data_IF_462828279979
#
_entry.id   IF_462828279979
#
_cell.length_a   1.000
_cell.length_b   1.000
_cell.length_c   1.000
_cell.angle_alpha   90.00
_cell.angle_beta   90.00
_cell.angle_gamma   90.00
#
_symmetry.space_group_name_H-M   'P 1'
#
loop_
_entity.id
_entity.type
_entity.pdbx_description
1 polymer ?
#
# COMPACT_ATOMS: atom_id res chain seq x y z
N UNK A 1 -23.02 -34.38 -4.09
CA UNK A 1 -21.74 -34.36 -3.61
C UNK A 1 -21.29 -33.34 -4.41
N UNK A 2 -21.26 -31.96 -4.22
CA UNK A 2 -20.79 -30.93 -4.55
C UNK A 2 -19.78 -29.61 -4.12
N UNK A 3 -20.76 -29.98 -2.17
CA UNK A 3 -20.03 -28.67 -1.70
C UNK A 3 -18.67 -28.30 -1.52
N UNK A 4 -17.41 -29.19 -1.29
CA UNK A 4 -16.31 -29.06 -0.85
C UNK A 4 -15.42 -28.24 -2.11
N UNK A 5 -16.26 -28.54 -3.29
CA UNK A 5 -15.07 -28.15 -4.47
C UNK A 5 -15.62 -26.92 -5.01
N UNK A 6 -16.29 -26.73 -5.03
CA UNK A 6 -17.37 -25.30 -5.09
C UNK A 6 -16.83 -24.21 -3.71
N UNK A 7 -16.29 -24.64 -2.89
CA UNK A 7 -16.09 -23.85 -1.63
C UNK A 7 -14.86 -23.84 -1.90
N UNK A 8 -13.89 -24.52 -1.90
CA UNK A 8 -12.19 -24.35 -2.42
C UNK A 8 -12.31 -23.96 -3.26
N UNK A 9 -12.67 -23.71 -4.55
CA UNK A 9 -12.63 -22.84 -5.74
C UNK A 9 -12.75 -21.55 -5.55
N UNK A 10 -14.06 -21.27 -4.67
CA UNK A 10 -14.63 -19.89 -4.34
C UNK A 10 -13.37 -18.88 -3.21
N UNK A 11 -12.94 -20.09 -2.82
CA UNK A 11 -11.84 -19.63 -1.55
C UNK A 11 -10.60 -18.98 -2.46
N UNK A 12 -10.55 -20.16 -3.30
CA UNK A 12 -8.69 -19.78 -3.59
C UNK A 12 -9.05 -18.40 -4.89
N UNK A 13 -10.50 -18.53 -5.15
CA UNK A 13 -10.28 -17.34 -6.18
C UNK A 13 -10.37 -15.99 -5.54
N UNK A 14 -11.53 -15.63 -4.19
CA UNK A 14 -11.11 -14.70 -3.51
C UNK A 14 -9.85 -14.19 -2.87
N UNK A 15 -8.79 -15.64 -2.44
CA UNK A 15 -7.11 -15.15 -2.42
C UNK A 15 -6.64 -14.48 -3.23
N UNK A 16 -6.58 -14.63 -4.49
CA UNK A 16 -6.13 -15.00 -5.62
C UNK A 16 -6.50 -13.31 -6.28
N UNK A 17 -8.10 -12.79 -5.77
CA UNK A 17 -8.44 -11.30 -5.89
C UNK A 17 -7.85 -10.44 -5.37
N UNK A 18 -7.88 -10.68 -3.67
CA UNK A 18 -7.12 -10.03 -2.92
C UNK A 18 -5.88 -9.66 -3.13
N UNK A 19 -5.14 -10.77 -3.28
CA UNK A 19 -3.80 -10.19 -3.64
C UNK A 19 -3.42 -9.68 -4.94
N UNK A 20 -4.25 -9.96 -5.91
CA UNK A 20 -4.14 -9.05 -7.56
C UNK A 20 -4.59 -7.34 -6.38
N UNK A 21 -5.89 -7.37 -5.85
CA UNK A 21 -5.65 -6.16 -5.69
C UNK A 21 -4.71 -5.43 -4.64
N UNK A 22 -4.06 -6.07 -3.72
CA UNK A 22 -3.00 -5.60 -2.85
C UNK A 22 -1.71 -5.12 -3.60
N UNK A 23 -1.10 -5.87 -5.11
CA UNK A 23 -0.35 -5.59 -5.58
C UNK A 23 -0.30 -4.11 -6.29
N UNK A 24 -1.61 -3.45 -6.34
CA UNK A 24 -2.01 -2.26 -6.59
C UNK A 24 -2.03 -1.33 -5.29
N UNK A 25 -1.90 -1.82 -4.05
CA UNK A 25 -1.78 -1.05 -2.98
C UNK A 25 -0.86 -0.47 -2.16
N UNK A 26 -0.53 0.43 -1.63
CA UNK A 26 0.36 0.86 -1.00
C UNK A 26 -0.07 1.42 0.50
N UNK A 27 1.06 1.09 1.63
CA UNK A 27 0.60 1.95 2.94
C UNK A 27 1.10 2.98 2.78
N UNK A 28 0.71 4.40 3.83
CA UNK A 28 1.33 5.37 3.70
C UNK A 28 0.93 4.96 5.46
N UNK A 29 2.31 5.38 5.96
CA UNK A 29 1.90 5.78 7.21
C UNK A 29 2.65 7.41 8.17
N UNK A 30 1.70 8.15 8.76
CA UNK A 30 2.18 9.19 9.44
C UNK A 30 1.92 10.31 8.35
N UNK A 31 0.79 10.11 7.62
CA UNK A 31 0.25 11.48 6.97
C UNK A 31 -0.46 12.45 7.77
N UNK A 32 -0.24 13.29 7.93
CA UNK A 32 -1.35 14.10 8.81
C UNK A 32 -2.67 13.95 7.78
N UNK A 33 -3.94 13.80 7.95
CA UNK A 33 -5.07 14.23 7.63
C UNK A 33 -5.96 14.76 8.49
N UNK A 34 -7.15 15.63 8.89
CA UNK A 34 -8.19 15.47 9.44
C UNK A 34 -9.47 14.84 8.94
N UNK A 35 -10.40 14.84 9.85
CA UNK A 35 -12.12 13.71 9.18
C UNK A 35 -12.48 15.02 8.36
N UNK A 36 -12.89 14.38 7.47
CA UNK A 36 -13.73 15.06 6.24
C UNK A 36 -12.53 15.87 5.18
N UNK A 37 -11.46 15.57 5.14
CA UNK A 37 -10.64 16.04 3.96
C UNK A 37 -10.42 14.71 2.64
N UNK A 38 -10.25 15.31 1.93
CA UNK A 38 -10.41 14.15 0.77
C UNK A 38 -8.89 13.19 0.87
N UNK A 39 -8.75 12.34 0.82
CA UNK A 39 -7.84 11.41 1.39
C UNK A 39 -6.87 11.59 -0.29
N UNK A 40 -7.54 10.79 -1.36
CA UNK A 40 -7.38 10.57 -2.74
C UNK A 40 -6.03 12.19 -2.94
N UNK A 41 -6.88 13.08 -3.10
CA UNK A 41 -6.38 14.45 -3.03
C UNK A 41 -4.70 14.42 -2.05
N UNK A 42 -5.14 14.15 -0.92
CA UNK A 42 -3.97 14.18 0.14
C UNK A 42 -2.86 13.62 -0.56
N UNK A 43 -3.17 11.84 -0.53
CA UNK A 43 -2.42 11.12 -1.30
C UNK A 43 -1.64 11.81 -2.60
N UNK A 44 -2.41 12.12 -3.54
CA UNK A 44 -1.99 12.73 -4.90
C UNK A 44 -1.08 13.78 -4.36
N UNK A 45 -1.15 14.62 -3.43
CA UNK A 45 -0.08 15.94 -3.08
C UNK A 45 1.05 15.27 -2.32
N UNK A 46 0.60 14.46 -1.82
CA UNK A 46 1.99 13.33 -1.52
C UNK A 46 3.00 12.99 -2.40
N UNK A 47 2.61 12.31 -3.37
CA UNK A 47 3.18 11.77 -4.58
C UNK A 47 3.54 12.72 -5.20
N UNK A 48 2.59 14.05 -5.92
CA UNK A 48 3.17 15.37 -7.09
C UNK A 48 4.70 15.91 -5.97
N UNK A 49 4.78 16.32 -4.88
CA UNK A 49 5.24 17.28 -4.06
C UNK A 49 6.19 16.48 -3.09
N UNK A 50 6.08 15.29 -2.42
CA UNK A 50 6.98 14.46 -1.52
C UNK A 50 7.27 13.58 -2.46
N UNK A 51 7.19 12.89 -3.52
CA UNK A 51 7.92 11.76 -4.42
C UNK A 51 8.60 12.50 -5.81
N UNK A 52 7.73 13.80 -6.36
CA UNK A 52 7.87 14.26 -7.52
C UNK A 52 7.09 13.93 -8.48
N UNK A 53 6.40 13.04 -8.48
CA UNK A 53 6.12 12.08 -9.50
C UNK A 53 4.34 12.81 -9.90
N UNK A 54 4.34 13.25 -11.04
CA UNK A 54 3.18 13.83 -11.51
C UNK A 54 2.02 13.56 -12.47
N UNK A 55 2.92 12.11 -12.80
CA UNK A 55 1.43 10.86 -14.01
C UNK A 55 0.74 9.96 -12.98
N UNK A 56 1.11 9.52 -12.00
CA UNK A 56 0.38 8.37 -11.45
C UNK A 56 -1.06 9.26 -10.35
N UNK A 57 -2.29 9.25 -10.99
CA UNK A 57 -2.94 9.12 -9.98
C UNK A 57 -3.23 8.01 -9.02
N UNK A 58 -4.04 8.05 -7.49
CA UNK A 58 -4.38 7.18 -6.96
C UNK A 58 -5.50 7.23 -7.61
N UNK A 59 -6.35 6.01 -7.54
CA UNK A 59 -7.98 5.20 -7.53
C UNK A 59 -8.83 5.43 -6.88
N UNK A 60 -8.16 5.29 -5.42
CA UNK A 60 -8.64 4.82 -4.36
C UNK A 60 -7.94 5.38 -3.17
N UNK A 61 -8.44 5.97 -2.11
CA UNK A 61 -7.62 6.06 -0.68
C UNK A 61 -8.71 5.67 0.46
N UNK A 62 -8.02 5.01 1.57
CA UNK A 62 -9.04 4.88 2.64
C UNK A 62 -8.43 5.24 3.63
N UNK A 63 -8.87 5.56 5.00
CA UNK A 63 -8.74 5.45 6.17
C UNK A 63 -8.22 3.95 6.64
N UNK A 64 -7.29 3.46 7.49
CA UNK A 64 -7.23 2.26 7.73
C UNK A 64 -7.07 2.37 9.31
N UNK A 65 -7.10 3.23 9.64
CA UNK A 65 -6.98 3.52 11.65
C UNK A 65 -5.14 3.68 11.63
N UNK A 66 -5.41 4.46 12.88
CA UNK A 66 -4.17 5.06 13.41
C UNK A 66 -2.85 5.69 12.68
N UNK A 67 -3.71 6.28 12.00
CA UNK A 67 -2.87 7.20 11.06
C UNK A 67 -2.16 6.69 9.92
N UNK A 68 -2.65 5.72 9.74
CA UNK A 68 -2.56 4.63 8.11
C UNK A 68 -3.38 5.00 6.83
N UNK A 69 -2.95 4.96 5.99
CA UNK A 69 -3.68 5.24 4.96
C UNK A 69 -3.65 4.44 3.54
N UNK A 70 -4.31 3.61 3.09
CA UNK A 70 -4.51 3.12 2.55
C UNK A 70 -4.72 3.25 0.63
N UNK A 71 -4.17 3.36 0.02
CA UNK A 71 -3.89 3.84 -1.30
C UNK A 71 -4.08 2.70 -2.98
N UNK A 72 -4.42 2.76 -3.24
CA UNK A 72 -5.07 2.31 -4.19
C UNK A 72 -4.52 2.87 -5.59
N UNK A 73 -3.67 1.99 -6.71
CA UNK A 73 -3.19 2.19 -8.01
C UNK A 73 -4.12 1.98 -9.10
N UNK A 74 -3.89 2.07 -10.37
CA UNK A 74 -4.61 1.66 -11.40
C UNK A 74 -3.93 0.46 -11.47
N UNK A 75 -2.47 0.22 -11.25
CA UNK A 75 -1.77 -0.98 -12.17
C UNK A 75 -0.38 -0.96 -11.19
N UNK A 76 0.15 -2.25 -11.02
CA UNK A 76 1.50 -2.52 -9.95
C UNK A 76 2.43 -1.86 -9.97
N UNK A 77 2.96 -1.87 -11.86
CA UNK A 77 3.87 -1.08 -11.88
C UNK A 77 3.93 0.53 -11.36
N UNK A 78 3.10 0.86 -11.17
CA UNK A 78 2.69 2.17 -10.69
C UNK A 78 3.29 2.22 -9.27
N UNK A 79 2.87 1.61 -8.38
CA UNK A 79 2.80 0.86 -7.08
C UNK A 79 4.80 0.85 -6.83
N UNK A 80 5.55 0.28 -8.18
CA UNK A 80 6.79 -0.17 -8.16
C UNK A 80 7.51 0.96 -8.13
N UNK A 81 7.44 1.67 -9.14
CA UNK A 81 7.52 3.40 -8.91
C UNK A 81 7.51 3.97 -7.64
N UNK A 82 6.24 4.01 -7.30
CA UNK A 82 6.34 4.98 -6.09
C UNK A 82 6.98 4.38 -4.81
N UNK A 83 7.18 3.12 -4.89
CA UNK A 83 7.72 2.49 -3.98
C UNK A 83 9.61 2.55 -4.19
N UNK A 84 9.60 2.98 -4.96
CA UNK A 84 11.27 3.37 -5.71
C UNK A 84 11.56 4.53 -4.86
N UNK A 85 10.60 5.51 -5.25
CA UNK A 85 10.74 7.10 -5.57
C UNK A 85 10.39 7.17 -3.42
N UNK A 86 10.00 6.42 -3.07
CA UNK A 86 9.77 6.72 -1.35
C UNK A 86 11.09 6.98 -0.61
N UNK A 87 12.13 7.28 -0.80
CA UNK A 87 13.39 7.52 0.00
C UNK A 87 13.14 8.76 -0.24
N UNK A 88 12.71 9.57 -1.24
CA UNK A 88 12.50 11.23 -1.61
C UNK A 88 11.91 11.89 -0.39
N UNK A 89 11.00 11.45 0.31
CA UNK A 89 10.30 11.36 1.15
C UNK A 89 10.78 11.85 2.77
N UNK A 90 12.38 11.73 2.93
CA UNK A 90 13.37 12.07 4.09
C UNK A 90 13.65 13.27 3.86
N UNK A 91 13.86 13.59 2.35
CA UNK A 91 14.34 14.81 2.18
C UNK A 91 13.23 16.13 2.30
N UNK A 92 12.57 15.53 2.39
CA UNK A 92 11.07 16.48 2.20
C UNK A 92 10.50 16.88 3.61
N UNK A 93 10.79 18.57 3.32
CA UNK A 93 10.33 19.05 5.03
C UNK A 93 9.51 18.70 5.36
N UNK A 94 8.07 18.40 4.43
CA UNK A 94 6.59 18.43 4.97
C UNK A 94 6.54 17.21 5.33
N UNK A 95 7.02 16.09 4.44
CA UNK A 95 7.18 14.68 4.29
C UNK A 95 8.16 13.55 5.11
N UNK A 96 8.97 14.44 5.84
CA UNK A 96 10.07 14.23 6.45
C UNK A 96 9.96 12.72 7.64
N UNK A 97 8.41 12.91 8.14
CA UNK A 97 7.74 12.14 8.95
C UNK A 97 7.04 10.87 8.74
N UNK A 98 6.13 10.60 6.88
CA UNK A 98 5.53 9.92 6.30
C UNK A 98 6.48 9.18 5.92
N UNK A 99 5.88 7.40 6.09
CA UNK A 99 6.48 6.12 5.74
C UNK A 99 5.76 5.65 4.46
N UNK A 100 6.33 5.27 3.40
CA UNK A 100 5.18 3.88 2.34
C UNK A 100 6.08 2.63 2.35
N UNK A 101 4.62 1.67 2.38
CA UNK A 101 5.47 0.07 2.31
C UNK A 101 4.37 -0.12 1.52
N UNK A 102 4.83 -1.57 1.37
CA UNK A 102 4.17 -2.90 0.24
C UNK A 102 3.10 -3.09 0.97
N UNK A 103 1.76 -2.80 0.41
CA UNK A 103 0.75 -3.70 0.93
C UNK A 103 0.44 -4.88 1.23
N UNK A 104 1.39 -5.79 2.29
CA UNK A 104 1.54 -6.76 2.35
C UNK A 104 0.26 -7.69 3.30
N UNK A 105 -0.08 -9.02 2.95
CA UNK A 105 -0.64 -10.03 3.41
C UNK A 105 -0.17 -10.17 5.03
N UNK A 106 -0.50 -10.78 6.20
CA UNK A 106 -1.11 -10.92 7.37
C UNK A 106 0.76 -11.98 7.15
N UNK A 107 0.67 -13.44 6.11
CA UNK A 107 1.59 -13.82 5.80
C UNK A 107 2.80 -13.42 5.44
N UNK A 108 2.58 -12.33 4.11
CA UNK A 108 3.94 -12.29 3.90
C UNK A 108 4.82 -11.47 4.72
N UNK A 109 3.78 -10.74 5.71
CA UNK A 109 4.83 -9.75 6.59
C UNK A 109 5.59 -10.87 8.02
N UNK A 110 5.01 -12.16 8.13
CA UNK A 110 5.24 -12.89 8.96
C UNK A 110 6.82 -13.47 8.57
N UNK A 111 6.38 -14.21 6.75
CA UNK A 111 7.45 -14.30 6.50
C UNK A 111 8.49 -13.61 6.38
N UNK A 112 8.43 -12.12 6.00
CA UNK A 112 9.53 -11.40 5.98
C UNK A 112 10.08 -10.65 7.12
N UNK A 113 9.27 -10.86 8.49
CA UNK A 113 10.30 -11.11 9.63
C UNK A 113 10.63 -11.77 10.49
N UNK A 114 10.43 -13.28 9.82
CA UNK A 114 11.19 -14.57 9.89
C UNK A 114 12.42 -14.44 9.40
N UNK A 115 12.58 -14.38 7.64
CA UNK A 115 13.81 -13.88 6.96
C UNK A 115 14.37 -12.49 7.49
N UNK A 116 14.14 -11.44 7.77
CA UNK A 116 15.21 -10.45 8.66
C UNK A 116 15.56 -10.93 9.71
N UNK A 117 14.98 -11.47 10.37
CA UNK A 117 15.56 -12.28 11.88
C UNK A 117 16.95 -13.07 11.36
N UNK A 118 16.53 -14.05 10.34
CA UNK A 118 17.57 -15.07 9.67
C UNK A 118 18.68 -14.42 9.22
N UNK A 119 18.67 -13.26 8.42
CA UNK A 119 19.48 -12.87 7.44
C UNK A 119 20.59 -11.68 8.39
N UNK A 120 19.98 -11.31 9.55
CA UNK A 120 20.58 -10.55 10.50
C UNK A 120 21.40 -11.28 11.49
N UNK A 121 21.42 -12.66 11.62
CA UNK A 121 22.11 -13.74 12.60
C UNK A 121 23.58 -13.70 11.46
#
# INVERSE_FOLDING_TARGET
>A
MNSIYDATQNHLHSIVSDNNKRDCNFVIKGLPFHDGENLNSKVNSLISDGLGIKSIPVLSSSDGGDGIVIATLQAAEEQKIILNAKRKLKDAKKYGKVFIYKDQSTEERSINRNLKTIVNV
#
